data_IF_293786093203
#
_entry.id   IF_293786093203
#
_cell.length_a   1.000
_cell.length_b   1.000
_cell.length_c   1.000
_cell.angle_alpha   90.00
_cell.angle_beta   90.00
_cell.angle_gamma   90.00
#
_symmetry.space_group_name_H-M   'P 1'
#
loop_
_entity.id
_entity.type
_entity.pdbx_description
1 polymer ?
#
# COMPACT_ATOMS: atom_id res chain seq x y z
N UNK A 1 18.28 15.25 -7.44
CA UNK A 1 17.32 15.35 -8.48
C UNK A 1 17.97 16.35 -9.45
N UNK A 2 18.81 17.93 -9.06
CA UNK A 2 19.51 18.97 -10.03
C UNK A 2 20.13 17.87 -10.37
N UNK A 3 21.13 17.06 -10.00
CA UNK A 3 22.71 16.86 -10.88
C UNK A 3 22.02 15.98 -12.18
N UNK A 4 20.82 15.71 -12.07
CA UNK A 4 20.30 14.80 -13.16
C UNK A 4 19.41 15.48 -13.87
N UNK A 5 19.63 16.61 -14.20
CA UNK A 5 18.35 16.99 -14.97
C UNK A 5 17.50 17.25 -15.24
N UNK A 6 16.85 16.47 -14.53
CA UNK A 6 15.32 16.12 -14.37
C UNK A 6 14.44 17.42 -14.16
N UNK A 7 13.85 17.85 -15.25
CA UNK A 7 13.20 19.06 -14.97
C UNK A 7 11.45 18.49 -14.58
N UNK A 8 10.91 17.41 -14.57
CA UNK A 8 9.83 16.68 -14.75
C UNK A 8 8.78 17.22 -13.24
N UNK A 9 7.75 16.49 -12.95
CA UNK A 9 7.16 16.87 -11.45
C UNK A 9 7.44 16.14 -10.04
N UNK A 10 7.60 16.83 -9.52
CA UNK A 10 8.01 16.42 -8.30
C UNK A 10 6.89 17.11 -7.00
N UNK A 11 6.55 15.69 -6.43
CA UNK A 11 5.27 16.01 -5.20
C UNK A 11 6.27 16.22 -4.08
N UNK A 12 6.18 17.53 -3.32
CA UNK A 12 7.45 17.95 -2.74
C UNK A 12 6.74 17.29 -0.89
N UNK A 13 5.71 17.98 -0.50
CA UNK A 13 4.89 17.20 0.68
C UNK A 13 4.22 17.16 0.51
N UNK A 14 3.11 16.52 1.63
CA UNK A 14 1.47 15.79 1.42
C UNK A 14 1.26 15.00 2.25
N UNK A 15 0.00 14.57 2.74
CA UNK A 15 -0.62 13.75 3.80
C UNK A 15 -0.28 12.35 3.05
N UNK A 16 -0.04 11.26 3.77
CA UNK A 16 -0.25 9.90 3.44
C UNK A 16 -1.72 9.48 3.27
N UNK A 17 -2.14 9.17 2.30
CA UNK A 17 -3.34 8.96 1.88
C UNK A 17 -3.47 7.26 1.53
N UNK A 18 -2.17 7.11 1.25
CA UNK A 18 -2.67 5.73 0.88
C UNK A 18 -1.39 4.88 1.36
N UNK A 19 -1.84 3.70 1.99
CA UNK A 19 -1.55 2.56 2.40
C UNK A 19 -1.49 1.18 1.45
N UNK A 20 -0.28 1.11 0.75
CA UNK A 20 0.09 0.09 0.00
C UNK A 20 0.27 -1.44 0.39
N UNK A 21 0.26 -2.11 0.28
CA UNK A 21 0.73 -3.94 0.53
C UNK A 21 1.24 -4.26 -0.43
N UNK A 22 2.74 -4.17 -0.73
CA UNK A 22 3.54 -4.75 -1.58
C UNK A 22 4.42 -3.64 -2.12
N UNK A 23 5.38 -3.71 -2.25
CA UNK A 23 6.46 -2.58 -2.29
C UNK A 23 7.59 -3.49 -4.20
N UNK A 24 6.69 -4.56 -4.46
CA UNK A 24 7.20 -4.96 -5.70
C UNK A 24 7.30 -3.90 -6.92
N UNK A 25 7.98 -4.24 -8.49
CA UNK A 25 8.02 -3.49 -9.26
C UNK A 25 6.57 -2.96 -9.79
N UNK A 26 5.60 -4.01 -9.54
CA UNK A 26 4.43 -3.54 -10.19
C UNK A 26 3.34 -2.73 -9.93
N UNK A 27 3.16 -2.78 -8.45
CA UNK A 27 2.63 -1.70 -8.11
C UNK A 27 3.36 -0.17 -8.43
N UNK A 28 4.58 -0.52 -8.16
CA UNK A 28 5.23 0.87 -8.07
C UNK A 28 5.36 1.56 -9.69
N UNK A 29 5.37 0.57 -10.45
CA UNK A 29 5.30 1.07 -12.02
C UNK A 29 3.74 1.30 -12.50
N UNK A 30 3.12 1.06 -11.97
CA UNK A 30 1.17 0.90 -12.43
C UNK A 30 0.73 1.74 -11.09
N UNK A 31 0.49 1.79 -10.23
CA UNK A 31 -0.69 2.20 -9.16
C UNK A 31 0.35 3.70 -8.79
N UNK A 32 1.40 3.27 -8.04
CA UNK A 32 2.12 4.55 -8.04
C UNK A 32 2.56 5.44 -8.70
N UNK A 33 2.65 5.23 -10.12
CA UNK A 33 2.54 6.12 -11.57
C UNK A 33 0.58 6.87 -11.47
N UNK A 34 0.32 6.52 -11.44
CA UNK A 34 -1.29 6.49 -11.12
C UNK A 34 -1.38 7.82 -10.16
N UNK A 35 -1.09 7.50 -9.31
CA UNK A 35 -1.29 8.11 -8.34
C UNK A 35 -0.51 9.58 -8.07
N UNK A 36 1.14 9.66 -8.91
CA UNK A 36 1.99 10.65 -9.01
C UNK A 36 1.24 11.43 -9.92
N UNK A 37 0.48 10.92 -11.25
CA UNK A 37 0.11 11.47 -12.49
C UNK A 37 -1.36 12.52 -11.72
N UNK A 38 -2.13 11.64 -11.13
CA UNK A 38 -2.86 12.54 -10.30
C UNK A 38 -2.60 14.04 -8.99
N UNK A 39 -1.64 13.50 -8.46
CA UNK A 39 -1.07 14.57 -7.90
C UNK A 39 -0.62 15.59 -9.09
N UNK A 40 -0.24 15.41 -10.06
CA UNK A 40 -0.06 16.40 -10.92
C UNK A 40 -0.74 16.90 -11.39
N UNK A 41 -2.19 15.97 -11.94
CA UNK A 41 -3.14 16.38 -13.18
C UNK A 41 -4.12 17.15 -12.72
N UNK A 42 -4.58 16.62 -11.32
CA UNK A 42 -5.91 16.33 -10.68
C UNK A 42 -6.15 16.98 -9.00
N UNK A 43 -4.57 17.22 -8.60
CA UNK A 43 -4.49 17.94 -7.90
C UNK A 43 -4.51 16.99 -6.30
N UNK A 44 -4.41 15.63 -6.17
CA UNK A 44 -5.08 14.52 -5.02
C UNK A 44 -4.11 14.46 -4.00
N UNK A 45 -3.33 15.59 -3.77
CA UNK A 45 -2.47 16.18 -3.00
C UNK A 45 -2.17 14.59 -1.99
N UNK A 46 -1.71 13.56 -2.26
CA UNK A 46 -1.58 11.95 -1.35
C UNK A 46 -0.21 11.91 -1.56
N UNK A 47 0.47 11.37 -0.62
CA UNK A 47 1.84 10.02 -0.97
C UNK A 47 1.01 8.82 0.17
N UNK A 48 2.12 7.68 -0.48
CA UNK A 48 1.93 6.38 -0.63
C UNK A 48 2.73 5.57 0.61
N UNK A 49 2.15 4.91 1.86
CA UNK A 49 3.50 4.13 2.28
C UNK A 49 2.90 3.28 1.53
N UNK A 50 4.09 2.34 1.61
CA UNK A 50 4.90 1.33 1.51
C UNK A 50 4.58 0.09 3.04
N UNK A 51 4.11 -0.73 2.65
CA UNK A 51 4.23 -1.85 3.79
C UNK A 51 4.56 -3.07 3.10
N UNK A 52 5.79 -4.00 3.57
CA UNK A 52 6.07 -5.12 2.68
C UNK A 52 5.50 -5.96 3.33
N UNK A 53 4.33 -6.81 2.79
CA UNK A 53 3.55 -7.70 3.16
C UNK A 53 4.08 -9.18 3.97
N UNK A 54 5.46 -9.65 3.28
CA UNK A 54 6.59 -11.24 3.84
C UNK A 54 7.29 -10.10 4.53
N UNK A 55 8.16 -11.32 5.56
CA UNK A 55 9.57 -10.88 5.96
C UNK A 55 11.12 -10.93 4.98
N UNK A 56 10.30 -11.69 3.76
CA UNK A 56 11.51 -12.10 3.16
C UNK A 56 12.86 -11.03 2.88
N UNK A 57 12.93 -10.02 2.87
CA UNK A 57 13.66 -9.18 1.98
C UNK A 57 13.31 -7.57 2.67
N UNK A 58 14.13 -7.36 3.65
CA UNK A 58 13.89 -6.17 4.76
C UNK A 58 14.95 -5.06 3.84
N UNK A 59 15.64 -5.19 3.45
CA UNK A 59 16.66 -4.39 2.42
C UNK A 59 16.04 -3.53 1.63
N UNK A 60 14.89 -3.95 1.40
CA UNK A 60 13.72 -3.37 0.25
C UNK A 60 13.41 -1.95 0.86
N UNK A 61 12.83 -2.46 1.98
CA UNK A 61 12.16 -1.08 2.53
C UNK A 61 13.93 0.16 2.96
N UNK A 62 14.50 -0.33 2.88
CA UNK A 62 15.81 0.23 3.49
C UNK A 62 16.73 1.32 2.26
N UNK A 63 16.37 -0.07 1.30
CA UNK A 63 16.65 0.88 -0.42
C UNK A 63 15.63 2.24 -0.68
N UNK A 64 14.39 1.83 -0.40
CA UNK A 64 13.47 2.95 -1.22
C UNK A 64 13.72 4.05 -0.33
N UNK A 65 13.53 3.74 1.14
CA UNK A 65 14.09 5.28 2.14
C UNK A 65 15.36 6.06 1.78
N UNK A 66 16.41 5.35 1.43
CA UNK A 66 17.56 5.44 1.32
C UNK A 66 17.23 6.56 -0.04
N UNK A 67 16.90 6.32 -0.61
CA UNK A 67 16.50 7.26 -2.06
C UNK A 67 15.24 7.92 -1.73
N UNK A 68 14.59 8.17 -0.46
CA UNK A 68 13.29 9.23 0.07
C UNK A 68 12.21 8.88 -1.08
N UNK A 69 11.57 7.74 -1.54
CA UNK A 69 11.16 7.35 -1.71
C UNK A 69 10.97 7.76 -3.22
N UNK A 70 12.35 8.01 -4.30
CA UNK A 70 12.13 8.58 -5.33
C UNK A 70 12.62 6.95 -6.20
N UNK A 71 12.02 7.11 -7.37
CA UNK A 71 12.96 6.27 -8.42
C UNK A 71 12.21 6.60 -9.76
N UNK A 72 13.24 6.40 -10.58
CA UNK A 72 12.55 6.54 -12.07
C UNK A 72 11.78 5.28 -12.85
N UNK A 73 11.03 5.42 -13.52
CA UNK A 73 10.46 4.88 -13.90
C UNK A 73 10.14 5.14 -15.36
N UNK A 74 10.70 4.08 -16.22
CA UNK A 74 10.61 4.00 -17.82
C UNK A 74 9.53 3.66 -18.68
N UNK A 75 9.11 4.55 -19.62
CA UNK A 75 7.93 4.26 -20.16
C UNK A 75 8.24 3.70 -21.70
N UNK A 76 8.29 2.82 -21.77
CA UNK A 76 8.70 2.03 -23.34
C UNK A 76 7.72 1.24 -24.05
N UNK A 77 7.09 1.66 -25.19
CA UNK A 77 6.36 0.91 -26.11
C UNK A 77 6.11 2.03 -27.22
N UNK A 78 4.65 1.74 -27.63
CA UNK A 78 3.68 2.37 -28.79
C UNK A 78 3.10 3.19 -28.58
N UNK A 79 2.59 4.33 -28.88
CA UNK A 79 1.79 4.82 -28.47
C UNK A 79 0.59 5.66 -29.93
N UNK A 80 -0.40 5.06 -30.66
CA UNK A 80 -0.67 5.59 -32.11
C UNK A 80 0.10 5.56 -33.01
N UNK A 81 0.89 4.57 -32.89
CA UNK A 81 1.60 4.33 -33.77
C UNK A 81 2.79 4.80 -33.55
N UNK A 82 3.53 5.65 -32.84
CA UNK A 82 4.84 6.50 -32.41
C UNK A 82 5.43 5.36 -31.36
N UNK A 83 6.78 5.22 -31.19
CA UNK A 83 7.42 5.24 -30.53
C UNK A 83 7.20 6.07 -29.19
N UNK A 84 7.56 5.52 -28.05
CA UNK A 84 7.39 6.37 -26.90
C UNK A 84 8.80 5.46 -26.07
N UNK A 85 9.43 6.50 -25.82
CA UNK A 85 10.76 6.30 -24.68
C UNK A 85 10.71 7.57 -23.90
N UNK A 86 9.43 7.67 -22.78
CA UNK A 86 10.10 8.35 -21.90
C UNK A 86 10.46 8.08 -20.60
N UNK A 87 10.40 8.67 -19.34
CA UNK A 87 11.10 8.58 -18.20
C UNK A 87 10.72 9.67 -17.32
N UNK A 88 10.30 9.06 -16.23
CA UNK A 88 9.86 9.57 -14.85
C UNK A 88 10.13 9.66 -14.01
N UNK A 89 10.26 10.33 -12.91
CA UNK A 89 10.32 10.19 -11.39
C UNK A 89 9.70 10.17 -10.92
N UNK A 90 9.08 9.14 -9.63
CA UNK A 90 8.22 8.74 -9.30
C UNK A 90 7.95 9.34 -7.60
N UNK A 91 7.53 10.47 -7.53
CA UNK A 91 7.70 10.98 -6.15
C UNK A 91 6.73 11.11 -5.18
N UNK A 92 5.37 10.74 -5.18
CA UNK A 92 4.40 9.85 -4.63
C UNK A 92 4.50 9.40 -3.01
N UNK A 93 5.70 8.24 -3.26
CA UNK A 93 5.97 7.27 -2.78
C UNK A 93 6.57 8.16 -1.29
N UNK A 94 6.09 8.01 -0.23
CA UNK A 94 6.69 8.89 1.18
C UNK A 94 7.71 7.71 1.79
N UNK A 95 7.32 6.27 2.11
CA UNK A 95 8.25 5.71 2.51
C UNK A 95 8.25 4.07 2.47
N UNK A 96 8.89 3.90 3.10
CA UNK A 96 8.58 2.00 3.17
C UNK A 96 8.73 1.24 4.37
N UNK A 97 7.78 0.66 4.96
CA UNK A 97 7.80 -0.14 6.34
C UNK A 97 7.92 -1.42 5.88
N UNK A 98 8.83 -2.33 7.02
CA UNK A 98 8.85 -3.48 7.03
C UNK A 98 8.20 -3.83 8.26
N UNK A 99 7.12 -4.43 8.45
CA UNK A 99 6.47 -4.55 9.77
C UNK A 99 6.71 -5.49 10.82
N UNK A 100 7.51 -6.30 10.17
CA UNK A 100 8.15 -7.42 11.03
C UNK A 100 9.48 -6.63 11.42
N UNK A 101 9.84 -5.68 11.66
CA UNK A 101 10.76 -5.04 12.46
C UNK A 101 10.47 -4.48 13.75
N UNK A 102 11.13 -4.13 14.76
CA UNK A 102 10.68 -3.73 16.07
C UNK A 102 9.91 -2.33 16.00
N UNK A 103 9.15 -2.13 16.41
CA UNK A 103 8.18 -1.27 16.42
C UNK A 103 7.27 -0.45 14.99
N UNK A 104 7.90 -1.28 14.23
CA UNK A 104 7.20 -1.18 12.92
C UNK A 104 5.95 -1.38 12.52
N UNK A 105 5.22 -2.37 12.84
CA UNK A 105 3.96 -2.53 12.85
C UNK A 105 3.00 -2.05 13.77
N UNK A 106 3.95 -0.95 14.62
CA UNK A 106 2.59 0.29 15.19
C UNK A 106 2.37 1.35 14.62
N UNK A 107 3.81 1.73 13.47
CA UNK A 107 3.63 2.78 12.56
C UNK A 107 2.15 2.53 11.29
N UNK A 108 2.09 1.19 10.93
CA UNK A 108 1.25 0.73 10.35
C UNK A 108 0.03 0.88 11.19
N UNK A 109 -0.35 0.88 12.46
CA UNK A 109 -1.66 0.84 13.09
C UNK A 109 -1.66 2.33 13.57
N UNK A 110 -0.73 3.01 12.98
CA UNK A 110 -0.68 4.89 13.48
C UNK A 110 -1.42 4.69 12.23
N UNK A 111 -1.15 4.68 11.24
CA UNK A 111 -1.51 5.40 9.91
C UNK A 111 -3.15 5.24 9.64
N UNK A 112 -3.14 3.99 10.12
CA UNK A 112 -5.03 3.30 10.32
C UNK A 112 -5.79 3.95 11.02
N UNK A 113 -5.01 4.96 11.72
CA UNK A 113 -5.61 5.88 13.26
C UNK A 113 -5.84 7.48 12.17
N UNK A 114 -5.08 7.71 11.24
CA UNK A 114 -4.87 8.79 10.71
C UNK A 114 -6.37 9.64 9.96
N UNK A 115 -6.71 10.72 10.08
CA UNK A 115 -7.89 11.20 8.96
C UNK A 115 -7.46 11.16 8.12
N UNK A 116 -6.16 11.53 7.15
CA UNK A 116 -5.64 11.85 6.12
C UNK A 116 -5.82 9.62 5.12
N UNK A 117 -5.81 9.05 6.38
CA UNK A 117 -5.75 7.95 4.81
C UNK A 117 -7.16 7.50 4.04
N UNK A 118 -7.09 7.51 3.35
CA UNK A 118 -8.43 7.03 2.48
C UNK A 118 -8.33 6.02 1.74
N UNK A 119 -7.45 5.09 1.25
CA UNK A 119 -7.20 3.89 0.29
C UNK A 119 -6.03 3.29 0.92
N UNK A 120 -6.23 1.88 1.13
CA UNK A 120 -6.15 0.63 1.23
C UNK A 120 -5.29 -0.31 -0.32
N UNK A 121 -4.05 -0.06 -1.00
CA UNK A 121 -4.03 -1.01 -2.32
C UNK A 121 -3.14 -2.41 -1.76
N UNK A 122 -3.51 -3.27 -2.40
CA UNK A 122 -2.58 -4.70 -2.43
C UNK A 122 -2.26 -5.37 -3.63
N UNK A 123 -0.95 -5.86 -3.67
CA UNK A 123 -0.43 -7.01 -4.87
C UNK A 123 0.03 -8.23 -3.94
N UNK A 124 -0.27 -9.06 -3.00
CA UNK A 124 0.41 -10.09 -2.54
C UNK A 124 0.29 -11.31 -2.93
N UNK A 125 0.81 -11.02 -4.35
CA UNK A 125 0.59 -12.67 -5.36
C UNK A 125 -0.75 -13.45 -5.13
N UNK A 126 -0.90 -14.13 -5.96
CA UNK A 126 -2.27 -15.06 -5.71
C UNK A 126 -2.41 -15.99 -4.96
N UNK A 127 -1.23 -15.99 -3.94
CA UNK A 127 -1.29 -17.06 -2.66
C UNK A 127 -1.40 -16.05 -1.21
N UNK A 128 -1.50 -14.83 -1.62
CA UNK A 128 -1.29 -13.76 -0.66
C UNK A 128 -2.79 -13.52 -0.40
N UNK A 129 -3.92 -13.82 -0.92
CA UNK A 129 -5.38 -13.77 -0.28
C UNK A 129 -5.99 -15.13 0.14
N UNK A 130 -5.63 -15.77 1.17
CA UNK A 130 -5.55 -16.79 1.80
C UNK A 130 -5.93 -16.64 3.35
N UNK A 131 -7.23 -17.54 3.42
CA UNK A 131 -7.83 -17.44 5.11
C UNK A 131 -6.81 -18.49 6.19
N UNK A 132 -5.98 -18.20 6.97
CA UNK A 132 -4.74 -18.96 7.64
C UNK A 132 -5.46 -18.83 9.43
N UNK A 133 -5.97 -20.03 9.58
CA UNK A 133 -6.64 -20.17 11.02
C UNK A 133 -6.06 -19.81 12.32
N UNK A 134 -4.73 -20.06 12.20
CA UNK A 134 -3.54 -19.89 13.15
C UNK A 134 -3.74 -18.18 13.21
N UNK A 135 -3.81 -17.22 12.39
CA UNK A 135 -3.98 -16.20 12.28
C UNK A 135 -5.35 -15.31 13.32
N UNK A 136 -6.52 -15.81 13.53
CA UNK A 136 -7.25 -15.53 13.57
C UNK A 136 -7.66 -14.84 15.01
N UNK A 137 -6.31 -15.19 15.77
CA UNK A 137 -6.95 -14.37 17.36
C UNK A 137 -5.72 -13.47 17.76
N UNK A 138 -5.03 -12.93 16.37
CA UNK A 138 -4.05 -11.94 16.31
C UNK A 138 -2.82 -11.77 17.34
N UNK A 139 -2.81 -13.09 18.04
CA UNK A 139 -1.65 -13.27 18.71
C UNK A 139 -0.17 -12.66 18.42
N UNK A 140 -0.26 -12.69 17.60
CA UNK A 140 1.03 -12.77 16.27
C UNK A 140 1.17 -11.34 16.13
N UNK A 141 2.35 -10.46 16.25
CA UNK A 141 2.16 -9.17 15.79
C UNK A 141 3.68 -8.77 15.00
N UNK A 142 3.91 -8.78 13.75
CA UNK A 142 2.46 -8.38 12.58
C UNK A 142 2.04 -10.06 12.68
N UNK A 143 0.15 -9.87 12.38
CA UNK A 143 -0.31 -11.28 11.61
C UNK A 143 0.33 -11.94 10.45
N UNK A 144 0.18 -13.42 10.48
CA UNK A 144 1.01 -13.75 9.07
C UNK A 144 0.53 -13.21 8.12
N UNK A 145 -0.95 -13.57 7.84
CA UNK A 145 -1.46 -13.17 6.12
C UNK A 145 -1.71 -11.93 6.28
N UNK A 146 -1.61 -11.77 4.90
CA UNK A 146 -2.11 -10.46 4.61
C UNK A 146 -3.65 -10.08 4.79
N UNK A 147 -4.78 -10.98 4.68
CA UNK A 147 -5.56 -10.82 4.68
C UNK A 147 -5.91 -10.36 6.51
N UNK A 148 -5.08 -11.12 6.87
CA UNK A 148 -4.99 -10.95 8.97
C UNK A 148 -4.31 -9.57 9.13
N UNK A 149 -3.41 -8.93 8.51
CA UNK A 149 -2.93 -7.75 8.61
C UNK A 149 -3.86 -6.54 8.14
N UNK A 150 -4.62 -6.97 7.25
CA UNK A 150 -5.48 -6.16 6.82
C UNK A 150 -6.71 -5.91 7.49
N UNK A 151 -7.33 -6.96 7.70
CA UNK A 151 -8.28 -6.86 9.17
C UNK A 151 -8.05 -6.37 10.53
N UNK A 152 -6.66 -6.48 11.00
CA UNK A 152 -5.96 -5.80 11.95
C UNK A 152 -6.13 -4.51 11.61
N UNK A 153 -6.07 -3.89 10.74
CA UNK A 153 -5.92 -2.40 10.12
C UNK A 153 -6.88 -1.88 10.34
N UNK A 154 -8.15 -2.63 9.81
CA UNK A 154 -9.70 -2.42 9.46
C UNK A 154 -10.06 -2.38 11.10
N UNK A 155 -10.00 -2.91 11.93
CA UNK A 155 -10.17 -3.00 13.24
C UNK A 155 -9.49 -2.27 14.15
N UNK A 156 -8.37 -1.25 13.86
CA UNK A 156 -7.47 -0.18 14.44
C UNK A 156 -8.09 0.89 14.20
N UNK A 157 -9.09 0.68 12.81
CA UNK A 157 -9.04 2.39 12.09
C UNK A 157 -10.78 1.98 12.83
N UNK A 158 -11.64 1.49 12.73
CA UNK A 158 -13.26 1.33 13.42
C UNK A 158 -12.77 1.90 14.97
N UNK A 159 -12.11 0.97 15.64
CA UNK A 159 -11.70 1.59 17.00
C UNK A 159 -11.50 2.92 17.34
N UNK A 160 -10.37 3.36 16.51
CA UNK A 160 -10.30 4.80 16.43
C UNK A 160 -11.04 5.95 15.88
N UNK A 161 -12.15 5.34 15.01
CA UNK A 161 -12.95 6.23 14.91
C UNK A 161 -14.25 5.96 15.10
N UNK A 162 -14.55 5.02 16.26
CA UNK A 162 -15.78 4.86 16.95
C UNK A 162 -16.99 3.60 15.76
N UNK A 163 -16.79 3.30 14.18
CA UNK A 163 -17.04 3.31 13.07
C UNK A 163 -18.22 4.40 12.61
N UNK A 164 -17.50 5.19 12.55
CA UNK A 164 -17.90 6.72 11.79
C UNK A 164 -18.35 6.62 10.09
N UNK A 165 -19.05 6.33 9.60
CA UNK A 165 -19.27 6.07 7.97
C UNK A 165 -18.58 6.37 7.13
N UNK A 166 -18.16 8.05 7.24
CA UNK A 166 -17.60 9.08 6.80
C UNK A 166 -15.99 8.64 6.51
N UNK A 167 -15.74 7.52 7.97
CA UNK A 167 -14.17 6.87 8.00
C UNK A 167 -13.62 5.82 7.59
N UNK A 168 -14.56 5.16 6.35
CA UNK A 168 -14.71 4.08 5.79
C UNK A 168 -13.61 4.34 4.67
N UNK A 169 -12.86 3.46 4.32
CA UNK A 169 -11.59 3.00 3.42
C UNK A 169 -11.88 2.55 2.02
N UNK A 170 -11.38 3.00 0.92
CA UNK A 170 -11.25 2.61 -0.19
C UNK A 170 -10.48 0.76 -0.21
N UNK A 171 -10.66 0.00 -0.81
CA UNK A 171 -9.93 -1.21 -0.64
C UNK A 171 -9.37 -1.70 -2.43
N UNK A 172 -8.62 -1.02 -2.84
CA UNK A 172 -7.81 -1.60 -3.81
C UNK A 172 -7.17 -3.03 -4.02
N UNK A 173 -8.03 -4.12 -4.59
CA UNK A 173 -6.92 -5.54 -4.66
C UNK A 173 -6.61 -5.55 -5.79
N UNK A 174 -5.17 -5.56 -6.59
CA UNK A 174 -4.82 -6.05 -7.39
C UNK A 174 -3.74 -6.96 -7.84
N UNK A 175 -4.18 -7.85 -6.97
CA UNK A 175 -4.12 -9.35 -7.01
C UNK A 175 -4.53 -9.99 -8.45
N UNK A 176 -4.08 -10.82 -9.17
CA UNK A 176 -4.39 -11.70 -10.40
C UNK A 176 -5.31 -12.72 -10.25
N UNK A 177 -6.35 -12.32 -9.11
CA UNK A 177 -7.31 -13.65 -8.87
C UNK A 177 -9.02 -13.12 -9.29
N UNK A 178 -9.47 -13.88 -9.91
CA UNK A 178 -11.29 -13.85 -10.50
C UNK A 178 -11.69 -12.90 -8.78
N UNK A 179 -12.14 -12.06 -8.84
CA UNK A 179 -13.15 -11.26 -8.33
C UNK A 179 -12.40 -11.16 -6.61
N UNK A 180 -11.13 -11.16 -6.84
CA UNK A 180 -9.77 -10.33 -6.30
C UNK A 180 -10.49 -9.88 -4.55
N UNK A 181 -10.92 -8.30 -5.12
CA UNK A 181 -12.38 -7.85 -4.02
C UNK A 181 -13.10 -8.73 -3.06
N UNK A 182 -13.84 -9.37 -3.82
CA UNK A 182 -14.68 -10.18 -3.08
C UNK A 182 -13.98 -11.78 -2.30
N UNK A 183 -13.10 -12.08 -2.48
CA UNK A 183 -12.07 -13.17 -1.89
C UNK A 183 -11.31 -12.57 -0.76
N UNK A 184 -10.94 -11.47 -0.94
CA UNK A 184 -10.66 -10.46 0.18
C UNK A 184 -11.23 -10.27 1.27
N UNK A 185 -12.57 -9.57 1.14
CA UNK A 185 -13.38 -9.70 1.67
C UNK A 185 -14.21 -10.50 2.61
N UNK A 186 -14.12 -11.87 1.58
CA UNK A 186 -14.46 -13.40 2.38
C UNK A 186 -13.43 -13.27 3.58
N UNK A 187 -12.01 -13.51 3.00
CA UNK A 187 -10.82 -13.54 4.24
C UNK A 187 -10.99 -13.14 5.34
N UNK A 188 -11.35 -11.56 5.21
CA UNK A 188 -11.41 -10.56 6.36
C UNK A 188 -12.86 -10.83 7.13
N UNK A 189 -13.90 -11.01 6.79
CA UNK A 189 -15.22 -12.04 7.12
C UNK A 189 -14.61 -12.60 8.22
N UNK A 190 -14.19 -13.58 7.58
CA UNK A 190 -13.68 -15.26 8.25
C UNK A 190 -12.87 -14.62 9.50
N UNK A 191 -11.77 -13.82 9.12
CA UNK A 191 -11.57 -13.64 10.98
C UNK A 191 -11.99 -12.54 11.90
N UNK A 192 -13.04 -11.63 11.33
CA UNK A 192 -14.00 -10.98 12.47
C UNK A 192 -15.06 -12.26 12.70
N UNK A 193 -15.17 -13.43 12.06
CA UNK A 193 -16.44 -14.46 12.88
C UNK A 193 -15.81 -14.97 13.54
N UNK A 194 -14.44 -15.13 13.29
CA UNK A 194 -13.75 -15.93 14.27
C UNK A 194 -13.57 -15.25 15.97
N UNK A 195 -13.30 -14.06 15.78
CA UNK A 195 -13.24 -13.24 17.37
C UNK A 195 -14.74 -12.97 17.87
N UNK A 196 -15.56 -12.70 17.41
CA UNK A 196 -17.44 -12.65 18.03
C UNK A 196 -17.38 -14.44 18.15
N UNK A 197 -16.75 -15.12 17.92
CA UNK A 197 -17.60 -17.10 19.18
C UNK A 197 -16.39 -16.88 19.97
N UNK A 198 -15.74 -16.26 20.53
CA UNK A 198 -14.37 -16.31 21.63
C UNK A 198 -15.14 -15.07 22.66
#
# INVERSE_FOLDING_TARGET
LESTGYNGYILKDAPVKVMQFGEGNFLRAFVDYFFDIANEKAGYNGKVKLVQPIANFPQMADWINEQEGLYTLYLRGSEKGQKVDAKRVISCVHDCVCPYSEGKWDEVLALARSEDLEIVVSNTTEAGIAYTQGDSQFDQVPPNSFPAKLTRVLYERYTAFKGAADKGLVILSCELIDNNGKELQKCCNNYEIGRASC
#
